data_IF_814460250125
#
_entry.id   IF_814460250125
#
_cell.length_a   1.000
_cell.length_b   1.000
_cell.length_c   1.000
_cell.angle_alpha   90.00
_cell.angle_beta   90.00
_cell.angle_gamma   90.00
#
_symmetry.space_group_name_H-M   'P 1'
#
loop_
_entity.id
_entity.type
_entity.pdbx_description
1 polymer ?
#
# COMPACT_ATOMS: atom_id res chain seq x y z
N UNK A 1 30.93 65.88 -15.87
CA UNK A 1 31.80 64.43 -15.74
C UNK A 1 30.74 63.42 -15.70
N UNK A 2 29.32 63.46 -14.94
CA UNK A 2 28.42 62.57 -14.62
C UNK A 2 27.53 62.84 -15.93
N UNK A 3 27.07 63.65 -16.57
CA UNK A 3 26.57 63.40 -18.05
C UNK A 3 27.13 63.05 -19.34
N UNK A 4 28.47 62.65 -19.15
CA UNK A 4 29.06 62.02 -19.83
C UNK A 4 28.97 60.27 -19.63
N UNK A 5 28.74 60.19 -18.52
CA UNK A 5 28.55 58.67 -18.06
C UNK A 5 27.45 58.33 -18.40
N UNK A 6 26.43 59.09 -18.23
CA UNK A 6 24.80 58.82 -18.65
C UNK A 6 24.64 58.45 -19.97
N UNK A 7 25.46 59.18 -20.96
CA UNK A 7 25.47 59.36 -22.36
C UNK A 7 25.95 57.94 -22.93
N UNK A 8 26.80 57.09 -22.67
CA UNK A 8 27.59 56.10 -22.66
C UNK A 8 26.77 55.17 -21.90
N UNK A 9 26.33 54.66 -21.06
CA UNK A 9 25.38 53.83 -20.13
C UNK A 9 23.94 53.63 -20.91
N UNK A 10 23.63 54.72 -21.68
CA UNK A 10 22.05 54.40 -22.69
C UNK A 10 22.82 54.12 -23.55
N UNK A 11 24.20 53.93 -24.63
CA UNK A 11 24.69 53.53 -25.74
C UNK A 11 25.11 52.17 -25.81
N UNK A 12 25.10 51.14 -24.78
CA UNK A 12 25.84 50.16 -24.30
C UNK A 12 24.47 49.58 -24.55
N UNK A 13 23.04 49.75 -23.48
CA UNK A 13 21.76 49.06 -23.10
C UNK A 13 20.82 49.26 -24.38
N UNK A 14 21.17 49.50 -25.93
CA UNK A 14 20.43 49.93 -26.64
C UNK A 14 21.22 48.96 -27.72
N UNK A 15 22.09 47.82 -27.47
CA UNK A 15 22.91 46.66 -28.32
C UNK A 15 23.15 45.32 -27.60
N UNK A 16 21.60 44.93 -26.95
CA UNK A 16 21.61 43.52 -26.58
C UNK A 16 20.04 43.74 -26.83
N UNK A 17 19.79 44.01 -28.10
CA UNK A 17 18.72 43.35 -28.27
C UNK A 17 18.67 41.57 -29.44
N UNK A 18 18.42 41.08 -29.25
CA UNK A 18 18.44 39.59 -30.02
C UNK A 18 18.23 39.70 -31.50
N UNK A 19 18.18 39.75 -32.59
CA UNK A 19 17.98 39.86 -33.90
C UNK A 19 17.52 38.54 -33.98
N UNK A 20 15.93 37.80 -34.03
CA UNK A 20 15.21 37.19 -34.82
C UNK A 20 15.42 36.49 -35.93
N UNK A 21 16.57 35.87 -36.03
CA UNK A 21 16.65 34.39 -37.45
C UNK A 21 15.41 33.64 -37.58
N UNK A 22 14.43 33.87 -38.62
CA UNK A 22 13.94 32.94 -38.57
C UNK A 22 14.78 32.12 -39.13
N UNK A 23 14.73 30.80 -38.84
CA UNK A 23 15.31 29.91 -39.39
C UNK A 23 14.36 28.41 -39.89
N UNK A 24 13.66 28.35 -40.94
CA UNK A 24 12.99 27.66 -41.57
C UNK A 24 13.79 26.02 -42.19
N UNK A 25 13.46 25.27 -41.68
CA UNK A 25 14.07 23.37 -42.05
C UNK A 25 12.80 22.61 -41.27
N UNK A 26 12.42 22.27 -41.90
CA UNK A 26 12.84 21.03 -43.05
C UNK A 26 12.77 19.78 -42.39
N UNK A 27 11.67 19.17 -42.26
CA UNK A 27 11.59 17.40 -42.16
C UNK A 27 11.79 16.45 -40.77
N UNK A 28 10.82 16.08 -40.35
CA UNK A 28 10.92 15.14 -38.83
C UNK A 28 9.38 14.89 -38.48
N UNK A 29 8.83 14.21 -39.22
CA UNK A 29 7.48 12.98 -38.72
C UNK A 29 8.17 12.09 -37.46
N UNK A 30 8.29 12.72 -36.26
CA UNK A 30 8.25 11.76 -35.17
C UNK A 30 7.12 11.51 -34.46
N UNK A 31 6.25 11.05 -34.74
CA UNK A 31 4.95 10.97 -33.80
C UNK A 31 5.25 10.81 -32.14
N UNK A 32 4.90 12.25 -31.67
CA UNK A 32 5.25 12.37 -30.33
C UNK A 32 3.62 11.42 -29.72
N UNK A 33 3.45 10.48 -29.66
CA UNK A 33 2.79 9.60 -28.68
C UNK A 33 2.82 9.87 -27.79
N UNK A 34 2.43 11.48 -27.01
CA UNK A 34 2.01 11.78 -25.62
C UNK A 34 0.79 11.20 -25.36
N UNK A 35 0.87 9.69 -24.76
CA UNK A 35 -0.31 9.41 -24.05
C UNK A 35 0.12 9.75 -22.69
N UNK A 36 -1.08 11.30 -22.73
CA UNK A 36 -1.22 11.78 -21.26
C UNK A 36 -2.17 10.81 -20.79
N UNK A 37 -1.25 9.44 -19.83
CA UNK A 37 -2.79 9.00 -19.32
C UNK A 37 -3.65 9.71 -18.43
N UNK A 38 -4.53 10.08 -19.00
CA UNK A 38 -5.59 11.28 -18.32
C UNK A 38 -6.52 11.28 -16.72
N UNK A 39 -5.48 9.91 -16.40
CA UNK A 39 -5.24 9.22 -15.23
C UNK A 39 -4.77 9.84 -14.25
N UNK A 40 -3.36 10.12 -14.72
CA UNK A 40 -2.58 11.25 -13.80
C UNK A 40 -2.59 12.69 -13.13
N UNK A 41 -3.88 13.52 -13.53
CA UNK A 41 -3.75 14.49 -13.07
C UNK A 41 -5.41 14.74 -12.20
N UNK A 42 -6.07 13.86 -12.31
CA UNK A 42 -7.28 13.44 -11.09
C UNK A 42 -6.22 13.43 -10.18
N UNK A 43 -6.83 13.81 -8.69
CA UNK A 43 -5.83 13.74 -7.54
C UNK A 43 -6.35 11.96 -6.99
N UNK A 44 -5.74 11.65 -6.38
CA UNK A 44 -6.32 10.34 -5.80
C UNK A 44 -6.89 10.61 -4.71
N UNK A 45 -8.11 9.91 -4.35
CA UNK A 45 -9.09 10.23 -3.15
C UNK A 45 -9.19 8.48 -2.58
N UNK A 46 -9.90 8.63 -1.12
CA UNK A 46 -10.60 7.30 -0.72
C UNK A 46 -11.98 7.31 -1.14
N UNK A 47 -12.03 5.61 -1.47
CA UNK A 47 -13.52 5.45 -2.25
C UNK A 47 -14.34 5.34 -1.34
N UNK A 48 -13.87 4.16 -0.13
CA UNK A 48 -14.67 3.29 0.35
C UNK A 48 -13.56 3.03 1.50
N UNK A 49 -14.52 2.44 2.58
CA UNK A 49 -13.77 1.90 4.28
C UNK A 49 -14.70 1.16 4.80
N UNK A 50 -13.95 -0.16 4.99
CA UNK A 50 -15.29 -0.97 5.64
C UNK A 50 -15.55 -0.02 7.10
N UNK A 51 -14.65 0.34 7.52
CA UNK A 51 -14.81 1.08 9.02
C UNK A 51 -15.68 2.82 8.46
N UNK A 52 -16.33 3.35 8.51
CA UNK A 52 -17.01 4.24 8.34
C UNK A 52 -16.03 5.88 9.15
N UNK A 53 -16.40 6.44 8.84
CA UNK A 53 -15.76 7.75 10.18
C UNK A 53 -17.10 8.04 11.17
N UNK A 54 -16.65 8.49 11.89
CA UNK A 54 -18.34 8.21 13.43
C UNK A 54 -18.48 6.55 13.16
N UNK A 55 -18.38 5.82 13.07
CA UNK A 55 -18.76 4.49 12.84
C UNK A 55 -18.45 3.74 14.75
N UNK A 56 -19.68 3.33 15.03
CA UNK A 56 -19.27 2.82 16.94
C UNK A 56 -19.52 1.26 16.68
N UNK A 57 -20.01 0.60 17.47
CA UNK A 57 -19.85 -0.89 17.57
C UNK A 57 -18.54 -1.66 17.00
N UNK A 58 -17.40 -0.70 16.98
CA UNK A 58 -16.36 -1.96 15.61
C UNK A 58 -15.44 -2.70 16.45
N UNK A 59 -15.68 -4.27 15.99
CA UNK A 59 -15.34 -5.06 16.75
C UNK A 59 -13.88 -4.69 17.83
N UNK A 60 -13.24 -5.55 18.25
CA UNK A 60 -11.69 -5.22 18.81
C UNK A 60 -10.56 -5.56 18.50
N UNK A 61 -10.46 -6.47 17.22
CA UNK A 61 -9.38 -6.90 16.16
C UNK A 61 -10.14 -6.70 14.79
N UNK A 62 -10.39 -5.19 14.46
CA UNK A 62 -11.10 -4.88 13.46
C UNK A 62 -9.85 -4.87 12.28
N UNK A 63 -10.04 -5.29 11.20
CA UNK A 63 -9.34 -5.20 9.70
C UNK A 63 -10.10 -3.96 9.10
N UNK A 64 -9.52 -3.14 8.70
CA UNK A 64 -10.16 -1.86 8.25
C UNK A 64 -9.52 -1.76 6.64
N UNK A 65 -10.30 -2.31 5.69
CA UNK A 65 -10.04 -2.14 4.41
C UNK A 65 -10.42 -1.09 4.05
N UNK A 66 -9.43 0.02 2.86
CA UNK A 66 -9.63 1.11 2.45
C UNK A 66 -9.38 0.35 0.97
N UNK A 67 -10.31 1.36 -0.03
CA UNK A 67 -10.03 1.31 -1.19
C UNK A 67 -9.99 2.39 -1.91
N UNK A 68 -8.74 2.78 -3.17
CA UNK A 68 -8.90 3.90 -3.26
C UNK A 68 -9.14 3.85 -4.78
N UNK A 69 -9.12 5.45 -4.93
CA UNK A 69 -9.59 5.54 -6.61
C UNK A 69 -7.99 4.92 -7.76
N UNK A 70 -7.21 5.19 -7.05
CA UNK A 70 -5.95 4.53 -7.89
C UNK A 70 -5.21 3.53 -7.30
N UNK A 71 -4.44 2.97 -8.16
CA UNK A 71 -3.86 1.93 -7.61
C UNK A 71 -2.68 2.59 -6.45
N UNK A 72 -2.37 2.43 -5.62
CA UNK A 72 -1.96 3.20 -4.38
C UNK A 72 -0.58 1.79 -4.05
N UNK A 73 -0.68 0.26 -4.11
CA UNK A 73 0.02 -0.84 -3.93
C UNK A 73 1.53 -1.56 -4.84
N UNK A 74 1.87 -0.64 -6.19
CA UNK A 74 2.48 -0.70 -7.72
C UNK A 74 3.94 -0.86 -6.48
N UNK A 75 5.10 -1.39 -6.68
CA UNK A 75 6.26 -1.69 -6.48
C UNK A 75 6.89 -0.18 -5.78
N UNK A 76 6.70 0.88 -6.62
CA UNK A 76 7.59 2.00 -7.06
C UNK A 76 7.16 2.83 -5.83
N UNK A 77 6.02 2.81 -5.50
CA UNK A 77 5.40 3.49 -4.33
C UNK A 77 5.02 2.79 -2.96
N UNK A 78 4.95 1.67 -3.46
CA UNK A 78 4.54 0.52 -1.99
C UNK A 78 5.51 0.69 -0.55
N UNK A 79 6.59 1.08 -0.70
CA UNK A 79 7.32 1.24 0.26
C UNK A 79 7.03 2.69 1.15
N UNK A 80 7.33 3.36 0.59
CA UNK A 80 6.99 5.09 0.95
C UNK A 80 5.60 4.65 1.06
N UNK A 81 4.11 4.01 0.52
CA UNK A 81 2.89 4.00 1.11
C UNK A 81 3.01 4.00 2.57
N UNK A 82 3.64 2.57 2.74
CA UNK A 82 2.93 1.82 3.81
C UNK A 82 3.58 2.80 5.54
N UNK A 83 3.99 3.87 5.21
CA UNK A 83 4.23 4.98 6.37
C UNK A 83 3.54 6.27 6.53
N UNK A 84 2.42 6.08 5.63
CA UNK A 84 1.69 7.10 5.65
C UNK A 84 0.50 7.03 6.35
N UNK A 85 0.33 5.77 7.23
CA UNK A 85 -0.99 5.70 8.27
C UNK A 85 -0.50 5.37 9.11
N UNK A 86 -1.57 6.21 10.40
CA UNK A 86 -1.28 5.85 11.94
C UNK A 86 -2.52 5.12 12.42
N UNK A 87 -2.56 4.21 13.20
CA UNK A 87 -3.63 4.79 14.34
C UNK A 87 -3.40 5.13 15.71
N UNK A 88 -3.94 5.85 16.19
CA UNK A 88 -4.26 6.46 17.26
C UNK A 88 -5.42 6.70 18.35
N UNK A 89 -5.11 6.50 19.46
CA UNK A 89 -6.49 6.86 20.76
C UNK A 89 -7.13 8.03 20.57
N UNK A 90 -8.24 8.07 20.60
CA UNK A 90 -8.61 9.77 20.42
C UNK A 90 -8.12 10.39 21.65
N UNK A 91 -8.05 9.81 22.77
CA UNK A 91 -7.11 10.43 24.28
C UNK A 91 -5.86 10.37 24.02
N UNK A 92 -5.19 10.11 23.10
CA UNK A 92 -3.67 10.24 22.66
C UNK A 92 -3.13 8.78 23.66
N UNK A 93 -1.93 7.96 22.73
CA UNK A 93 -1.52 6.88 22.84
C UNK A 93 -1.39 6.21 21.25
N UNK A 94 -0.29 5.95 21.11
CA UNK A 94 0.40 5.00 19.43
C UNK A 94 -0.37 3.89 19.97
N UNK A 95 -1.26 2.81 18.90
CA UNK A 95 -1.48 2.25 18.78
C UNK A 95 -0.56 0.85 17.46
N UNK A 96 -0.26 -0.08 18.67
CA UNK A 96 0.53 -0.91 17.03
C UNK A 96 -0.30 -1.27 16.59
N UNK A 97 -0.19 -0.99 14.82
CA UNK A 97 -0.65 -1.72 13.82
C UNK A 97 0.33 -2.04 12.10
N UNK A 98 -0.14 -3.08 11.49
CA UNK A 98 0.43 -3.30 10.59
C UNK A 98 -0.29 -2.75 8.90
N UNK A 99 -0.10 -2.51 8.49
CA UNK A 99 -0.55 -2.22 6.69
C UNK A 99 -0.03 -3.34 6.06
N UNK A 100 -1.00 -4.22 5.34
CA UNK A 100 -0.63 -4.82 4.30
C UNK A 100 -1.30 -4.47 3.04
N UNK A 101 -0.68 -3.98 1.99
CA UNK A 101 -0.90 -4.17 0.76
C UNK A 101 -0.28 -5.19 -0.34
N UNK A 102 -1.31 -5.79 -1.07
CA UNK A 102 -0.88 -6.73 -2.00
C UNK A 102 0.52 -6.48 -3.44
N UNK A 103 0.42 -7.52 -3.70
CA UNK A 103 1.53 -6.88 -4.83
C UNK A 103 0.95 -7.08 -5.94
N UNK A 104 0.61 -5.72 -6.37
CA UNK A 104 -0.18 -5.41 -7.97
C UNK A 104 -0.13 -5.96 -9.03
N UNK A 105 1.44 -6.83 -9.24
CA UNK A 105 1.40 -7.90 -10.57
C UNK A 105 0.97 -9.27 -9.93
N UNK A 106 0.35 -9.33 -8.53
CA UNK A 106 0.24 -10.75 -8.30
C UNK A 106 -1.43 -11.26 -7.82
N UNK A 107 -1.67 -9.78 -7.06
CA UNK A 107 -2.86 -9.83 -7.04
C UNK A 107 -3.33 -7.94 -7.45
N UNK A 108 -3.61 -7.91 -8.77
CA UNK A 108 -3.88 -6.76 -9.65
C UNK A 108 -5.59 -6.03 -9.32
N UNK A 109 -6.68 -6.80 -8.66
CA UNK A 109 -7.87 -6.63 -8.13
C UNK A 109 -7.25 -5.84 -7.06
N UNK A 110 -6.62 -5.70 -6.09
CA UNK A 110 -5.88 -5.45 -4.56
C UNK A 110 -4.86 -4.14 -4.61
N UNK A 111 -5.04 -3.69 -5.86
CA UNK A 111 -3.86 -2.62 -6.30
C UNK A 111 -4.34 -1.50 -5.52
N UNK A 112 -5.77 -1.25 -5.33
CA UNK A 112 -6.53 0.16 -4.44
C UNK A 112 -6.37 -0.12 -3.29
N UNK A 113 -6.46 -1.07 -2.60
CA UNK A 113 -6.75 -1.78 -1.54
C UNK A 113 -5.77 -1.70 -0.36
N UNK A 114 -5.98 -1.30 0.84
CA UNK A 114 -4.74 -1.35 1.30
C UNK A 114 -6.03 -1.72 2.86
N UNK A 115 -5.08 -2.77 3.82
CA UNK A 115 -5.44 -3.21 4.95
C UNK A 115 -4.93 -2.37 6.23
N UNK A 116 -5.59 -1.56 7.02
CA UNK A 116 -5.05 -1.46 8.44
C UNK A 116 -5.55 -2.20 9.63
N UNK A 117 -4.76 -2.96 10.17
CA UNK A 117 -5.16 -3.97 11.28
C UNK A 117 -4.50 -4.05 12.65
N UNK A 118 -5.25 -3.59 13.68
CA UNK A 118 -4.22 -3.48 14.76
C UNK A 118 -3.43 -4.75 15.24
N UNK A 119 -2.04 -4.79 15.61
CA UNK A 119 -1.30 -5.41 16.73
C UNK A 119 -2.00 -6.02 17.24
N UNK A 120 -2.48 -5.76 17.87
CA UNK A 120 -3.17 -6.59 19.74
C UNK A 120 -4.66 -5.83 19.25
N UNK A 121 -5.50 -6.21 20.56
CA UNK A 121 -6.38 -6.34 20.53
C UNK A 121 -6.70 -4.48 21.46
N UNK A 122 -8.02 -3.52 20.24
CA UNK A 122 -7.92 -2.68 20.90
C UNK A 122 -8.93 -2.86 22.14
N UNK A 123 -9.14 -1.43 23.29
CA UNK A 123 -9.86 -1.01 24.42
C UNK A 123 -11.17 -1.21 23.91
N UNK A 124 -11.72 -1.79 24.81
CA UNK A 124 -13.59 -1.43 24.80
C UNK A 124 -13.73 -0.37 24.98
N UNK A 125 -14.99 -0.04 24.45
CA UNK A 125 -15.73 1.17 24.18
C UNK A 125 -14.92 2.61 24.28
N UNK A 126 -13.73 2.57 23.16
CA UNK A 126 -12.71 3.27 23.32
C UNK A 126 -12.88 4.03 21.80
N UNK A 127 -12.69 5.32 21.58
CA UNK A 127 -12.40 6.21 20.56
C UNK A 127 -11.46 6.08 19.81
N UNK A 128 -11.20 5.53 18.48
CA UNK A 128 -9.88 5.34 17.85
C UNK A 128 -9.94 6.50 16.67
N UNK A 129 -9.01 6.96 15.97
CA UNK A 129 -8.29 7.31 14.83
C UNK A 129 -7.51 6.90 13.81
N UNK A 130 -7.49 6.68 12.56
CA UNK A 130 -6.73 6.06 11.30
C UNK A 130 -6.50 7.46 10.87
N UNK A 131 -5.40 7.69 10.46
CA UNK A 131 -4.79 8.70 9.90
C UNK A 131 -4.33 8.30 8.36
N UNK A 132 -4.78 8.83 7.14
CA UNK A 132 -3.73 8.63 5.74
C UNK A 132 -3.26 9.87 5.75
N UNK A 133 -2.18 10.29 5.88
CA UNK A 133 -1.66 11.09 5.46
C UNK A 133 -1.70 11.45 3.65
N UNK A 134 -1.41 12.96 3.78
CA UNK A 134 -1.93 13.61 2.06
C UNK A 134 -0.30 13.07 1.57
N UNK A 135 0.80 12.51 2.29
CA UNK A 135 1.52 12.06 1.28
C UNK A 135 1.78 10.66 0.26
N UNK A 136 0.79 10.07 0.77
CA UNK A 136 0.03 8.52 0.53
C UNK A 136 -0.35 9.03 -1.51
N UNK A 137 0.54 8.35 -2.03
CA UNK A 137 0.99 8.21 -3.93
C UNK A 137 0.28 7.38 -4.56
N UNK A 138 -0.34 7.75 -5.87
CA UNK A 138 -0.42 6.30 -6.53
C UNK A 138 0.36 6.11 -7.72
N UNK A 139 0.36 4.95 -8.70
CA UNK A 139 1.71 5.07 -9.66
C UNK A 139 1.88 5.97 -10.18
N UNK A 140 0.30 6.62 -10.61
CA UNK A 140 0.49 7.72 -11.81
C UNK A 140 1.06 8.95 -11.19
N UNK A 141 1.77 9.07 -9.70
CA UNK A 141 2.16 10.34 -9.13
C UNK A 141 1.09 11.20 -8.18
N UNK A 142 -0.53 10.95 -8.34
CA UNK A 142 -1.15 11.60 -8.03
C UNK A 142 -1.33 11.00 -6.47
N UNK A 143 -1.53 12.12 -5.54
CA UNK A 143 -1.57 12.42 -3.89
C UNK A 143 -2.98 12.44 -3.59
N UNK A 144 -3.36 12.13 -2.22
CA UNK A 144 -4.42 12.81 -1.62
C UNK A 144 -4.12 14.06 -1.77
N UNK A 145 -5.32 14.72 -1.41
CA UNK A 145 -4.92 16.89 -1.05
C UNK A 145 -5.06 17.48 0.20
N UNK A 146 -5.51 16.13 0.90
CA UNK A 146 -5.31 16.26 2.85
C UNK A 146 -5.50 15.12 3.32
N UNK A 147 -4.67 15.08 4.23
CA UNK A 147 -4.96 13.90 5.69
C UNK A 147 -5.92 13.21 5.06
N UNK A 148 -6.46 12.31 5.33
CA UNK A 148 -7.76 11.61 5.47
C UNK A 148 -7.99 11.27 6.92
N UNK A 149 -8.57 11.31 7.76
CA UNK A 149 -9.40 10.87 9.04
C UNK A 149 -10.26 10.19 9.07
N UNK A 150 -10.49 9.07 9.11
CA UNK A 150 -11.33 7.93 10.01
C UNK A 150 -11.28 7.16 11.42
N UNK A 151 -12.80 8.56 12.21
CA UNK A 151 -12.67 7.96 13.50
C UNK A 151 -13.58 6.80 13.88
N UNK A 152 -13.63 6.14 15.03
CA UNK A 152 -14.20 4.76 14.80
C UNK A 152 -14.24 4.32 16.60
N UNK A 153 -15.38 4.33 17.36
CA UNK A 153 -15.50 3.70 18.17
C UNK A 153 -15.94 1.60 18.53
N UNK A 154 -14.84 1.29 19.46
CA UNK A 154 -14.97 -0.55 19.76
C UNK A 154 -16.15 -0.36 20.31
N UNK A 155 -17.20 -1.61 20.24
CA UNK A 155 -17.67 -2.03 21.27
C UNK A 155 -17.71 -2.06 22.37
N UNK A 156 -18.39 -1.62 23.40
CA UNK A 156 -18.34 -1.34 24.96
C UNK A 156 -17.77 -3.46 25.53
N UNK A 157 -17.96 -3.55 26.73
CA UNK A 157 -17.02 -4.47 27.70
C UNK A 157 -18.43 -5.54 27.61
N UNK A 158 -19.52 -4.76 27.48
CA UNK A 158 -20.77 -5.70 27.41
C UNK A 158 -21.04 -6.48 25.97
N UNK A 159 -20.72 -6.06 25.07
CA UNK A 159 -20.77 -6.86 23.34
C UNK A 159 -19.96 -7.38 22.84
N UNK A 160 -18.68 -7.45 23.54
CA UNK A 160 -17.44 -8.73 23.45
C UNK A 160 -17.75 -9.88 23.53
N UNK A 161 -18.51 -9.90 24.52
CA UNK A 161 -19.20 -11.50 25.36
C UNK A 161 -19.74 -11.97 23.87
N UNK A 162 -20.42 -11.25 22.99
CA UNK A 162 -21.39 -12.16 21.86
C UNK A 162 -21.21 -12.64 20.45
N UNK A 163 -19.68 -11.53 20.17
CA UNK A 163 -19.20 -11.65 19.19
C UNK A 163 -17.81 -13.02 19.31
N UNK A 164 -17.83 -13.61 20.19
CA UNK A 164 -16.64 -14.62 20.83
C UNK A 164 -17.48 -16.19 20.65
N UNK A 165 -19.33 -15.54 20.49
CA UNK A 165 -20.75 -16.92 20.53
C UNK A 165 -20.39 -17.63 19.07
N UNK A 166 -20.39 -16.57 18.15
CA UNK A 166 -20.88 -16.68 16.85
C UNK A 166 -19.54 -17.43 16.57
N UNK A 167 -18.76 -17.62 16.75
CA UNK A 167 -17.81 -18.15 15.87
C UNK A 167 -17.74 -19.71 16.34
N UNK A 168 -18.14 -20.20 17.67
CA UNK A 168 -18.37 -21.19 17.94
C UNK A 168 -19.48 -22.15 17.95
N UNK A 169 -21.00 -21.85 16.68
CA UNK A 169 -22.00 -22.34 16.23
C UNK A 169 -21.90 -22.96 14.73
N UNK A 170 -20.60 -22.98 13.83
CA UNK A 170 -20.94 -23.44 12.87
C UNK A 170 -20.02 -25.01 12.27
N UNK A 171 -20.00 -25.46 13.87
CA UNK A 171 -19.04 -27.02 13.92
C UNK A 171 -20.18 -28.25 14.68
N UNK A 172 -20.96 -28.15 14.52
CA UNK A 172 -21.32 -29.31 15.02
C UNK A 172 -23.36 -29.62 14.30
N UNK A 173 -23.16 -30.71 13.56
CA UNK A 173 -24.44 -31.62 13.39
C UNK A 173 -23.55 -32.68 12.44
N UNK A 174 -22.49 -32.98 12.21
CA UNK A 174 -22.48 -34.26 11.65
C UNK A 174 -23.67 -35.47 12.30
N UNK A 175 -24.51 -36.06 11.19
CA UNK A 175 -24.44 -37.88 11.79
C UNK A 175 -25.89 -38.14 10.80
N UNK A 176 -26.64 -39.63 10.43
CA UNK A 176 -25.60 -40.37 9.22
C UNK A 176 -27.19 -40.88 8.67
N UNK A 177 -26.52 -40.89 7.36
CA UNK A 177 -27.15 -42.54 6.83
C UNK A 177 -26.23 -43.07 5.81
N UNK A 178 -25.71 -44.92 5.62
CA UNK A 178 -25.19 -45.52 5.12
C UNK A 178 -26.36 -46.14 4.89
N UNK A 179 -26.63 -46.91 2.92
CA UNK A 179 -27.07 -48.04 3.45
C UNK A 179 -28.34 -48.36 2.47
N UNK A 180 -28.34 -48.53 1.07
CA UNK A 180 -28.65 -49.58 0.71
C UNK A 180 -28.25 -49.83 -0.83
N UNK A 181 -27.38 -51.14 -1.09
CA UNK A 181 -26.87 -51.52 -2.33
C UNK A 181 -28.32 -53.11 -2.81
N UNK A 182 -28.48 -53.53 -3.99
CA UNK A 182 -27.06 -53.64 -5.03
C UNK A 182 -28.07 -53.86 -6.69
N UNK A 183 -26.75 -53.80 -7.22
CA UNK A 183 -27.03 -54.92 -8.69
C UNK A 183 -27.55 -54.23 -9.91
N UNK A 184 -26.68 -54.02 -10.94
CA UNK A 184 -26.58 -54.74 -11.93
C UNK A 184 -25.35 -54.86 -13.08
N UNK A 185 -24.89 -55.11 -13.26
CA UNK A 185 -24.79 -55.88 -15.17
C UNK A 185 -23.71 -54.87 -15.93
N UNK A 186 -22.13 -54.92 -15.84
CA UNK A 186 -21.33 -54.99 -16.67
C UNK A 186 -22.02 -55.55 -18.28
N UNK A 187 -21.26 -54.91 -19.41
CA UNK A 187 -19.89 -55.24 -19.80
C UNK A 187 -19.19 -54.16 -20.98
N UNK A 188 -17.68 -54.24 -20.40
CA UNK A 188 -16.65 -54.29 -21.44
C UNK A 188 -16.58 -53.12 -22.85
N UNK A 189 -16.02 -52.73 -22.66
CA UNK A 189 -14.72 -52.20 -24.18
C UNK A 189 -13.12 -52.07 -23.46
N UNK A 190 -12.12 -53.05 -23.73
CA UNK A 190 -10.86 -53.07 -23.66
C UNK A 190 -10.22 -51.69 -24.46
N UNK A 191 -9.17 -50.69 -24.21
CA UNK A 191 -8.13 -50.65 -25.10
C UNK A 191 -6.91 -49.47 -24.67
N UNK A 192 -5.76 -49.89 -24.54
CA UNK A 192 -4.44 -49.17 -25.45
C UNK A 192 -4.17 -47.92 -24.75
N UNK A 193 -2.99 -47.76 -24.33
CA UNK A 193 -2.04 -46.77 -24.15
C UNK A 193 -1.47 -45.85 -23.13
N UNK A 194 -0.87 -46.85 -22.27
CA UNK A 194 1.10 -46.73 -22.51
C UNK A 194 1.30 -45.25 -22.01
N UNK A 195 2.42 -45.32 -21.21
CA UNK A 195 3.56 -44.47 -21.16
C UNK A 195 3.99 -43.06 -21.05
N UNK A 196 4.67 -42.03 -20.52
CA UNK A 196 5.36 -42.19 -19.20
C UNK A 196 5.63 -40.63 -18.99
N UNK A 197 6.24 -39.73 -17.99
CA UNK A 197 7.57 -40.10 -16.89
C UNK A 197 7.41 -39.50 -15.86
N UNK A 198 7.70 -39.99 -14.81
CA UNK A 198 7.75 -39.07 -13.52
C UNK A 198 9.75 -38.89 -13.63
N UNK A 199 10.46 -37.41 -13.22
CA UNK A 199 11.43 -37.00 -12.85
C UNK A 199 10.90 -36.97 -11.62
N UNK A 200 11.24 -37.56 -10.48
CA UNK A 200 11.99 -36.68 -9.59
C UNK A 200 13.43 -36.67 -9.61
N UNK A 201 14.27 -35.81 -8.99
CA UNK A 201 15.43 -35.42 -8.98
C UNK A 201 15.90 -34.41 -7.40
N UNK A 202 16.26 -34.77 -6.70
CA UNK A 202 16.79 -34.11 -5.45
C UNK A 202 17.77 -33.78 -5.51
N UNK A 203 18.67 -32.68 -4.94
CA UNK A 203 19.59 -32.72 -5.16
C UNK A 203 20.92 -31.45 -5.12
N UNK A 204 20.56 -30.92 -3.38
CA UNK A 204 21.40 -29.89 -2.49
C UNK A 204 22.55 -29.46 -3.83
N UNK A 205 22.82 -28.10 -3.04
CA UNK A 205 24.63 -27.07 -3.59
C UNK A 205 24.17 -25.78 -2.87
N UNK A 206 23.97 -25.22 -1.93
CA UNK A 206 25.64 -24.63 -1.54
C UNK A 206 26.27 -23.87 -2.33
N UNK A 207 25.83 -22.78 -2.06
CA UNK A 207 27.59 -21.26 -2.30
C UNK A 207 26.68 -20.37 -1.44
N UNK A 208 27.73 -20.38 -0.27
CA UNK A 208 27.58 -18.89 0.39
C UNK A 208 28.01 -17.68 0.60
N UNK A 209 27.98 -16.47 1.08
CA UNK A 209 28.44 -15.41 1.69
C UNK A 209 30.17 -15.16 1.21
N UNK A 210 29.46 -13.81 0.10
CA UNK A 210 30.88 -12.84 0.24
C UNK A 210 30.39 -11.62 0.14
N UNK A 211 29.78 -11.00 0.94
CA UNK A 211 30.39 -9.25 1.00
C UNK A 211 30.02 -8.62 2.13
N UNK A 212 30.76 -8.47 3.07
CA UNK A 212 31.24 -7.90 4.43
C UNK A 212 31.94 -6.70 3.44
N UNK A 213 31.57 -5.40 4.06
CA UNK A 213 32.33 -4.32 4.73
C UNK A 213 31.59 -3.13 4.59
N UNK A 214 31.36 -2.01 5.73
CA UNK A 214 30.72 -0.88 5.89
C UNK A 214 29.21 -0.18 5.38
N UNK A 215 28.79 0.08 6.62
CA UNK A 215 29.64 1.33 7.17
C UNK A 215 28.67 1.36 8.38
N UNK A 216 29.62 1.15 9.85
CA UNK A 216 29.20 0.94 11.45
C UNK A 216 29.77 2.18 12.09
N UNK A 217 28.94 2.79 12.66
CA UNK A 217 29.74 4.11 12.92
C UNK A 217 28.68 5.27 13.48
N UNK A 218 27.29 4.23 13.51
CA UNK A 218 26.77 5.39 14.28
C UNK A 218 25.55 4.93 15.88
N UNK A 219 25.77 4.02 16.55
CA UNK A 219 25.68 3.92 17.51
C UNK A 219 26.83 3.56 19.03
N UNK A 220 27.79 4.23 18.98
CA UNK A 220 28.17 4.91 20.38
C UNK A 220 27.96 6.52 20.91
N UNK A 221 27.43 6.84 20.02
CA UNK A 221 26.65 8.65 20.67
C UNK A 221 25.78 8.56 21.83
N UNK A 222 24.89 7.81 21.67
CA UNK A 222 23.39 7.77 22.10
C UNK A 222 23.54 7.24 23.77
N UNK A 223 24.60 6.26 24.03
CA UNK A 223 24.61 6.10 25.19
C UNK A 223 25.58 6.98 26.04
N UNK A 224 26.26 7.84 26.02
CA UNK A 224 27.18 8.46 26.73
C UNK A 224 26.80 9.60 27.56
N UNK A 225 25.76 10.43 27.27
CA UNK A 225 24.99 11.70 27.89
C UNK A 225 24.17 11.43 28.43
N UNK A 226 23.55 9.79 29.11
CA UNK A 226 22.45 9.70 29.88
C UNK A 226 23.44 9.92 31.60
N UNK A 227 24.64 9.05 31.46
CA UNK A 227 25.34 8.76 33.01
C UNK A 227 25.75 10.23 33.59
N UNK A 228 25.61 11.82 33.44
CA UNK A 228 26.73 12.84 33.87
C UNK A 228 25.12 13.90 34.49
N UNK A 229 24.61 13.25 35.21
CA UNK A 229 23.29 13.87 36.14
C UNK A 229 22.74 13.63 37.13
N UNK A 230 23.76 12.46 38.20
CA UNK A 230 23.25 12.83 39.28
C UNK A 230 24.42 13.10 40.20
#
# INVERSE_FOLDING_TARGET
MKKVFILASLLLALLLLPATISMASGGGGGGTGGGTGGNSTEPLTLVSSTVMDGQTEVGLTPEITMVFSKNVTDLSVKEANLTCFALEKKDGGEVGFEVIMADSQVEPEKKNDVVVRPSAELEAGTQYIVTISKALTSKSGASLAEDVTISFTTVGDGAAADAAAEAAAETATAEPVATEAPAAEAPAVEETAEAAEATEDAGQSSTGFIIAAAVAVILVAWFGIKKKRS
#
